data_IF_058040115000
#
_entry.id   IF_058040115000
#
_cell.length_a   1.000
_cell.length_b   1.000
_cell.length_c   1.000
_cell.angle_alpha   90.00
_cell.angle_beta   90.00
_cell.angle_gamma   90.00
#
_symmetry.space_group_name_H-M   'P 1'
#
loop_
_entity.id
_entity.type
_entity.pdbx_description
1 polymer ?
#
# COMPACT_ATOMS: atom_id res chain seq x y z
N UNK A 1 -10.29 15.95 -2.92
CA UNK A 1 -10.21 14.81 -3.21
C UNK A 1 -9.10 14.03 -3.07
N UNK A 2 -8.97 13.17 -2.51
CA UNK A 2 -7.04 11.90 -2.91
C UNK A 2 -7.35 11.88 -4.57
N UNK A 3 -5.84 11.88 -4.69
CA UNK A 3 -5.55 11.65 -5.72
C UNK A 3 -5.51 9.79 -6.11
N UNK A 4 -6.17 9.03 -6.83
CA UNK A 4 -6.37 8.01 -7.11
C UNK A 4 -5.20 6.77 -7.91
N UNK A 5 -4.11 6.38 -7.31
CA UNK A 5 -3.19 5.55 -8.34
C UNK A 5 -4.72 4.09 -8.08
N UNK A 6 -5.06 3.16 -8.89
CA UNK A 6 -5.48 1.97 -9.32
C UNK A 6 -4.23 1.29 -9.58
N UNK A 7 -4.65 -0.28 -8.79
CA UNK A 7 -3.54 -1.12 -8.63
C UNK A 7 -4.04 -2.34 -9.06
N UNK A 8 -3.46 -2.98 -9.70
CA UNK A 8 -3.78 -4.79 -10.55
C UNK A 8 -2.71 -5.95 -10.35
N UNK A 9 -2.85 -6.58 -9.77
CA UNK A 9 -1.84 -7.81 -9.40
C UNK A 9 -2.31 -9.06 -9.45
N UNK A 10 -1.55 -9.92 -10.53
CA UNK A 10 -1.59 -11.13 -11.00
C UNK A 10 -0.75 -11.94 -10.10
N UNK A 11 -1.33 -12.91 -9.19
CA UNK A 11 -0.31 -13.54 -8.07
C UNK A 11 -0.38 -15.17 -9.01
N UNK A 12 0.34 -16.27 -8.99
CA UNK A 12 0.60 -17.39 -9.09
C UNK A 12 2.27 -17.93 -7.95
N UNK A 13 2.05 -19.19 -8.47
CA UNK A 13 3.02 -19.85 -7.08
C UNK A 13 2.60 -20.77 -6.59
N UNK A 14 3.51 -21.17 -5.38
CA UNK A 14 2.90 -22.18 -3.78
C UNK A 14 0.78 -22.21 -3.99
N UNK A 15 0.42 -23.05 -3.60
CA UNK A 15 -0.99 -22.83 -3.46
C UNK A 15 -1.21 -22.30 -1.95
N UNK A 16 -0.92 -22.67 -1.13
CA UNK A 16 -0.38 -22.11 0.64
C UNK A 16 0.03 -21.16 0.45
N UNK A 17 1.06 -20.67 -0.12
CA UNK A 17 1.36 -19.21 -0.58
C UNK A 17 0.28 -17.99 -1.44
N UNK A 18 -0.52 -18.58 -2.52
CA UNK A 18 -1.54 -17.81 -2.94
C UNK A 18 -2.69 -17.62 -2.17
N UNK A 19 -2.80 -18.47 -0.91
CA UNK A 19 -3.70 -18.65 -0.27
C UNK A 19 -4.11 -17.71 1.16
N UNK A 20 -2.32 -17.17 1.32
CA UNK A 20 -1.72 -16.56 2.55
C UNK A 20 -2.08 -14.87 1.86
N UNK A 21 -1.56 -14.48 0.76
CA UNK A 21 -1.54 -13.24 -0.58
C UNK A 21 -3.31 -13.24 0.00
N UNK A 22 -4.18 -14.38 -0.72
CA UNK A 22 -5.66 -13.89 -0.31
C UNK A 22 -6.08 -13.57 0.67
N UNK A 23 -5.96 -14.33 2.27
CA UNK A 23 -6.33 -13.86 3.13
C UNK A 23 -5.83 -12.72 3.76
N UNK A 24 -4.59 -12.29 2.97
CA UNK A 24 -4.02 -10.42 3.59
C UNK A 24 -4.91 -9.49 3.16
N UNK A 25 -5.47 -9.80 1.65
CA UNK A 25 -6.43 -9.03 1.23
C UNK A 25 -7.67 -9.24 1.35
N UNK A 26 -8.44 -10.11 1.86
CA UNK A 26 -9.73 -10.25 1.96
C UNK A 26 -10.25 -10.22 3.81
N UNK A 27 -9.51 -10.27 4.70
CA UNK A 27 -9.30 -9.98 6.31
C UNK A 27 -9.75 -8.34 5.96
N UNK A 28 -8.91 -8.03 5.06
CA UNK A 28 -9.21 -6.27 5.24
C UNK A 28 -7.69 -5.79 5.78
N UNK A 29 -7.73 -4.22 5.17
CA UNK A 29 -6.04 -3.57 6.10
C UNK A 29 -5.21 -4.33 5.37
N UNK A 30 -5.11 -4.81 4.17
CA UNK A 30 -3.54 -5.23 3.58
C UNK A 30 -2.23 -4.70 3.95
N UNK A 31 -2.21 -3.23 4.14
CA UNK A 31 -0.97 -2.55 3.97
C UNK A 31 -1.00 -2.81 5.70
N UNK A 32 -1.76 -2.32 6.87
CA UNK A 32 -1.23 -2.66 7.99
C UNK A 32 -1.19 -4.31 8.77
N UNK A 33 -1.25 -4.85 7.70
CA UNK A 33 -1.07 -6.62 8.22
C UNK A 33 0.47 -6.54 7.41
N UNK A 34 0.73 -5.46 6.17
CA UNK A 34 1.90 -5.95 5.86
C UNK A 34 2.94 -4.96 6.41
N UNK A 35 2.78 -4.01 6.71
CA UNK A 35 3.77 -2.87 7.66
C UNK A 35 2.67 -2.54 8.54
N UNK A 36 2.44 -2.99 9.92
CA UNK A 36 2.02 -2.30 10.50
C UNK A 36 2.20 -1.19 11.27
N UNK A 37 1.05 -0.57 11.66
CA UNK A 37 1.13 1.13 12.26
C UNK A 37 1.20 0.90 13.50
N UNK A 38 2.22 1.63 14.18
CA UNK A 38 1.72 1.15 16.14
C UNK A 38 0.69 1.77 16.39
N UNK A 39 -0.31 1.08 17.18
CA UNK A 39 -1.97 1.28 17.63
C UNK A 39 -1.83 2.50 18.44
N UNK A 40 -0.88 3.27 18.76
CA UNK A 40 -0.73 4.66 19.57
C UNK A 40 -0.87 5.04 18.83
N UNK A 41 -0.30 5.56 18.18
CA UNK A 41 -0.62 6.52 16.34
C UNK A 41 -1.90 6.64 16.00
N UNK A 42 -2.85 5.31 15.41
CA UNK A 42 -3.73 5.54 15.30
C UNK A 42 -4.87 5.50 15.99
N UNK A 43 -4.62 5.47 17.61
CA UNK A 43 -5.49 5.70 18.88
C UNK A 43 -5.37 7.31 18.99
N UNK A 44 -4.14 7.93 19.33
CA UNK A 44 -3.60 9.08 19.55
C UNK A 44 -4.01 10.11 18.41
N UNK A 45 -3.83 9.97 17.11
CA UNK A 45 -3.19 11.07 16.49
C UNK A 45 -4.39 10.45 15.06
N UNK A 46 -5.22 10.01 14.79
CA UNK A 46 -5.90 9.54 13.94
C UNK A 46 -5.57 10.16 12.40
N UNK A 47 -5.87 11.53 12.82
CA UNK A 47 -6.15 12.12 11.10
C UNK A 47 -4.63 12.95 11.10
N UNK A 48 -4.29 13.62 12.57
CA UNK A 48 -3.15 14.81 12.07
C UNK A 48 -3.68 16.32 12.54
N UNK A 49 -5.24 16.20 12.41
CA UNK A 49 -5.90 17.39 12.40
C UNK A 49 -6.57 17.57 12.97
N UNK A 50 -7.76 18.52 13.15
CA UNK A 50 -8.73 18.76 13.76
C UNK A 50 -8.63 19.17 15.41
N UNK A 51 -9.79 19.60 15.89
CA UNK A 51 -10.24 20.14 17.44
C UNK A 51 -9.80 18.89 18.31
N UNK A 52 -9.70 17.50 17.75
CA UNK A 52 -9.29 16.29 18.74
C UNK A 52 -7.65 16.09 18.47
N UNK A 53 -7.18 17.29 17.99
CA UNK A 53 -5.64 16.72 17.51
C UNK A 53 -5.06 16.71 19.24
N UNK A 54 -3.78 15.77 19.16
CA UNK A 54 -3.53 15.61 20.21
C UNK A 54 -2.67 16.31 20.89
N UNK A 55 -2.31 16.36 22.19
CA UNK A 55 -2.03 17.47 23.10
C UNK A 55 -1.14 17.36 23.08
N UNK A 56 -0.05 18.75 22.85
CA UNK A 56 1.53 18.75 22.85
C UNK A 56 2.44 17.65 23.60
N UNK A 57 1.79 17.81 24.36
CA UNK A 57 2.57 16.72 25.68
C UNK A 57 2.79 14.97 25.22
N UNK A 58 1.29 15.00 24.69
CA UNK A 58 1.47 13.44 24.05
C UNK A 58 2.15 13.51 22.23
N UNK A 59 1.88 14.91 21.75
CA UNK A 59 2.79 15.09 20.82
C UNK A 59 4.47 14.60 20.55
N UNK A 60 4.84 15.19 21.85
CA UNK A 60 6.40 14.99 21.94
C UNK A 60 6.35 13.17 22.85
N UNK A 61 5.95 12.94 23.23
CA UNK A 61 5.53 11.73 23.57
C UNK A 61 5.83 10.39 22.22
N UNK A 62 4.89 10.70 21.07
CA UNK A 62 4.52 10.10 20.54
C UNK A 62 6.04 10.39 19.37
N UNK A 63 6.37 11.74 19.25
CA UNK A 63 7.63 11.77 18.36
C UNK A 63 8.95 11.03 18.69
N UNK A 64 9.07 10.98 20.35
CA UNK A 64 10.30 10.42 20.59
C UNK A 64 10.05 9.05 20.85
N UNK A 65 8.62 7.93 20.78
CA UNK A 65 8.64 6.88 20.72
C UNK A 65 8.68 5.99 19.15
N UNK A 66 8.05 6.65 18.49
CA UNK A 66 8.01 6.03 17.04
C UNK A 66 8.51 7.06 15.93
N UNK A 67 9.04 8.56 16.12
CA UNK A 67 9.73 9.40 15.13
C UNK A 67 8.38 10.18 14.29
N UNK A 68 7.12 10.06 14.96
CA UNK A 68 6.36 10.35 14.42
C UNK A 68 4.98 11.01 15.60
N UNK A 69 4.11 12.72 15.23
CA UNK A 69 3.59 12.10 16.07
C UNK A 69 1.92 12.37 15.18
N UNK A 70 2.12 11.97 13.99
CA UNK A 70 0.56 12.13 13.52
C UNK A 70 0.76 10.50 13.08
N UNK A 71 -0.12 9.61 12.35
CA UNK A 71 -0.51 8.51 11.81
C UNK A 71 -0.75 9.39 10.25
N UNK A 72 -1.08 10.09 10.42
CA UNK A 72 -1.00 10.68 8.56
C UNK A 72 0.34 10.86 8.01
N UNK A 73 1.12 10.96 8.64
CA UNK A 73 2.76 11.20 8.47
C UNK A 73 3.23 9.95 8.45
N UNK A 74 2.86 9.33 9.26
CA UNK A 74 3.78 7.66 8.92
C UNK A 74 3.25 7.08 8.08
N UNK A 75 1.54 7.03 7.44
CA UNK A 75 1.10 6.46 6.51
C UNK A 75 1.87 6.49 5.60
N UNK A 76 1.78 8.19 5.35
CA UNK A 76 2.86 8.77 4.09
C UNK A 76 4.06 7.86 3.84
N UNK A 77 4.42 8.07 4.70
CA UNK A 77 6.15 7.60 4.96
C UNK A 77 6.99 6.12 5.05
N UNK A 78 5.17 5.10 5.34
CA UNK A 78 5.62 3.57 5.15
C UNK A 78 4.48 3.09 4.67
N UNK A 79 3.71 3.61 4.16
CA UNK A 79 2.98 3.04 2.73
C UNK A 79 2.87 3.73 1.44
N UNK A 80 3.04 5.21 1.78
CA UNK A 80 3.13 6.11 0.45
C UNK A 80 1.44 6.55 -0.09
N UNK A 81 0.74 6.15 1.00
CA UNK A 81 -0.70 6.10 1.14
C UNK A 81 -1.51 6.99 2.26
N UNK A 82 -2.29 8.17 1.83
CA UNK A 82 -2.98 8.46 3.20
C UNK A 82 -3.59 7.14 4.47
N UNK A 83 -4.52 6.63 3.76
CA UNK A 83 -5.11 5.46 4.18
C UNK A 83 -4.60 4.01 3.57
N UNK A 84 -5.25 3.05 3.95
CA UNK A 84 -5.37 1.55 3.34
C UNK A 84 -5.70 1.33 2.47
N UNK A 85 -5.57 0.37 1.47
CA UNK A 85 -6.18 -0.02 0.20
C UNK A 85 -7.74 0.42 0.89
N UNK A 86 -8.34 0.77 -0.61
CA UNK A 86 -9.64 1.37 -0.94
C UNK A 86 -10.06 0.24 -1.90
N UNK A 87 -11.56 -0.29 -1.62
CA UNK A 87 -12.16 -0.89 -2.82
C UNK A 87 -11.22 -2.42 -3.17
N UNK A 88 -10.64 -2.95 -2.11
CA UNK A 88 -9.69 -4.01 -2.62
C UNK A 88 -10.85 -5.47 -2.81
N UNK A 89 -10.14 -5.91 -4.19
CA UNK A 89 -11.28 -7.00 -4.59
C UNK A 89 -10.30 -8.08 -4.95
N UNK A 90 -10.25 -9.54 -4.19
CA UNK A 90 -9.84 -10.82 -5.11
C UNK A 90 -10.63 -11.43 -5.50
N UNK A 91 -10.04 -11.79 -6.84
CA UNK A 91 -10.87 -13.46 -7.52
C UNK A 91 -9.74 -14.43 -7.75
N UNK A 92 -10.56 -15.54 -7.44
CA UNK A 92 -9.53 -16.66 -7.68
C UNK A 92 -9.34 -16.91 -9.38
N UNK A 93 -8.38 -17.25 -9.76
CA UNK A 93 -8.37 -17.81 -11.07
C UNK A 93 -7.74 -19.47 -11.35
N UNK A 94 -8.00 -19.94 -12.31
CA UNK A 94 -7.62 -21.29 -12.50
C UNK A 94 -6.39 -21.68 -12.10
N UNK A 95 -5.28 -20.48 -12.47
CA UNK A 95 -3.93 -20.41 -12.18
C UNK A 95 -2.99 -19.64 -11.02
N UNK A 96 -4.18 -19.43 -10.48
CA UNK A 96 -3.56 -17.88 -9.28
C UNK A 96 -4.77 -17.10 -8.59
N UNK A 97 -4.35 -15.93 -8.27
CA UNK A 97 -5.12 -14.88 -7.69
C UNK A 97 -5.06 -13.65 -8.83
N UNK A 98 -6.30 -12.88 -8.98
CA UNK A 98 -6.18 -11.68 -9.45
C UNK A 98 -6.50 -10.87 -8.22
N UNK A 99 -5.96 -9.68 -7.62
CA UNK A 99 -6.24 -8.57 -6.99
C UNK A 99 -6.03 -6.89 -7.62
N UNK A 100 -7.20 -6.02 -7.17
CA UNK A 100 -7.51 -5.25 -7.42
C UNK A 100 -7.72 -4.00 -5.97
N UNK A 101 -7.37 -3.04 -5.98
CA UNK A 101 -7.25 -1.93 -5.26
C UNK A 101 -6.96 -0.43 -5.36
N UNK A 102 -7.41 0.42 -4.73
CA UNK A 102 -7.11 1.52 -5.09
C UNK A 102 -5.76 2.64 -3.88
N UNK A 103 -5.15 2.84 -4.34
CA UNK A 103 -3.84 3.49 -3.03
C UNK A 103 -4.37 5.28 -3.49
N UNK A 104 -4.81 5.93 -2.32
CA UNK A 104 -5.29 7.22 -1.82
C UNK A 104 -3.58 7.69 -2.07
N UNK A 105 -3.08 8.30 -2.98
CA UNK A 105 -2.24 9.60 -3.41
C UNK A 105 -1.28 8.99 -4.24
N UNK A 106 -0.32 8.31 -4.12
CA UNK A 106 0.71 7.54 -4.98
C UNK A 106 0.59 5.94 -4.94
N UNK A 107 1.78 4.97 -5.61
CA UNK A 107 1.45 3.55 -5.39
C UNK A 107 2.36 3.18 -4.35
N UNK A 108 1.72 2.22 -3.68
CA UNK A 108 1.99 2.14 -2.37
C UNK A 108 3.72 0.97 -2.51
N UNK A 109 4.74 1.78 -3.04
CA UNK A 109 5.60 1.34 -3.28
C UNK A 109 6.18 0.28 -2.35
N UNK A 110 6.69 1.06 -0.25
CA UNK A 110 6.79 -0.18 0.54
C UNK A 110 5.98 -1.24 0.52
N UNK A 111 4.56 -1.31 0.51
CA UNK A 111 3.71 -1.86 0.81
C UNK A 111 4.00 -3.40 -0.24
N UNK A 112 4.43 -2.88 -1.26
CA UNK A 112 4.13 -3.90 -2.81
C UNK A 112 5.82 -5.03 -2.46
N UNK A 113 6.59 -3.81 -2.05
CA UNK A 113 8.06 -4.36 -1.91
C UNK A 113 8.47 -5.20 -0.42
N UNK A 114 7.36 -4.93 0.21
CA UNK A 114 7.46 -5.97 1.18
C UNK A 114 6.30 -7.25 0.77
N UNK A 115 5.37 -7.14 -0.13
CA UNK A 115 4.66 -8.15 -0.05
C UNK A 115 5.35 -9.13 -1.03
N UNK A 116 6.22 -8.52 -1.66
CA UNK A 116 7.32 -9.69 -2.82
C UNK A 116 8.34 -10.04 -1.71
N UNK A 117 8.84 -9.39 -0.74
CA UNK A 117 9.72 -10.11 -0.02
C UNK A 117 9.46 -10.97 1.01
N UNK A 118 7.97 -11.01 1.15
CA UNK A 118 7.61 -12.42 2.08
C UNK A 118 7.19 -13.32 0.96
N UNK A 119 6.83 -12.72 -0.21
CA UNK A 119 6.45 -14.52 -0.92
C UNK A 119 7.50 -14.03 -2.25
N UNK A 120 8.97 -14.78 -1.62
CA UNK A 120 9.39 -14.33 -2.95
C UNK A 120 9.49 -16.33 -4.28
N UNK A 121 9.08 -16.96 -3.59
CA UNK A 121 8.70 -18.14 -4.58
C UNK A 121 7.39 -17.79 -5.37
N UNK A 122 6.50 -16.29 -5.59
CA UNK A 122 5.17 -16.10 -6.20
C UNK A 122 5.46 -15.35 -7.19
N UNK A 123 5.39 -15.60 -8.03
CA UNK A 123 5.53 -14.44 -9.32
C UNK A 123 3.87 -13.85 -8.78
N UNK A 124 4.24 -12.77 -9.07
CA UNK A 124 3.82 -11.27 -8.80
C UNK A 124 3.83 -10.05 -9.87
N UNK A 125 2.76 -9.82 -10.87
CA UNK A 125 2.45 -9.01 -11.75
C UNK A 125 1.62 -7.86 -11.18
N UNK A 126 2.65 -6.66 -11.07
CA UNK A 126 1.87 -5.77 -10.82
C UNK A 126 1.37 -4.44 -11.88
N UNK A 127 0.00 -3.96 -12.20
CA UNK A 127 -0.18 -2.89 -12.91
C UNK A 127 -0.78 -2.26 -12.11
N UNK A 128 -0.22 -0.59 -12.63
CA UNK A 128 -0.63 0.46 -11.62
C UNK A 128 -0.68 1.97 -12.46
N UNK A 129 -1.97 2.42 -12.42
CA UNK A 129 -1.74 3.38 -13.14
C UNK A 129 -2.56 4.89 -12.32
N UNK A 130 -2.19 6.14 -12.31
CA UNK A 130 -2.96 7.52 -11.68
C UNK A 130 -2.90 8.43 -13.48
N UNK A 131 -3.80 9.41 -12.71
CA UNK A 131 -4.22 10.63 -13.59
C UNK A 131 -3.97 11.65 -13.07
N UNK A 132 -3.59 12.22 -12.02
CA UNK A 132 -3.09 12.97 -11.54
C UNK A 132 -1.79 13.35 -11.43
N UNK A 133 -1.07 14.93 -11.61
CA UNK A 133 0.42 14.94 -11.78
C UNK A 133 1.08 14.73 -12.87
N UNK A 134 0.40 14.37 -14.00
CA UNK A 134 0.56 14.19 -15.04
C UNK A 134 0.62 12.02 -15.07
N UNK A 135 -0.61 11.79 -16.51
CA UNK A 135 -1.06 10.66 -16.02
C UNK A 135 0.22 9.75 -16.46
N UNK A 136 0.48 8.33 -15.44
CA UNK A 136 1.25 7.08 -15.94
C UNK A 136 0.82 6.13 -15.06
N UNK A 137 1.90 4.93 -16.14
CA UNK A 137 1.49 3.40 -15.90
C UNK A 137 2.84 3.23 -15.30
N UNK A 138 2.72 2.21 -14.22
CA UNK A 138 3.76 1.42 -13.35
C UNK A 138 3.77 -0.24 -14.13
N UNK A 139 4.46 -0.54 -14.45
CA UNK A 139 4.43 -2.26 -14.97
C UNK A 139 5.57 -2.80 -13.81
N UNK A 140 5.31 -3.77 -13.05
CA UNK A 140 6.70 -4.38 -12.31
C UNK A 140 5.95 -5.87 -12.05
N UNK A 141 7.22 -5.93 -11.03
CA UNK A 141 7.13 -7.74 -10.80
C UNK A 141 8.07 -8.17 -9.78
N UNK A 142 7.47 -9.38 -8.88
CA UNK A 142 8.53 -9.76 -8.37
C UNK A 142 9.89 -10.46 -8.98
N UNK A 143 10.90 -10.28 -8.51
CA UNK A 143 12.16 -11.14 -8.96
C UNK A 143 12.73 -11.88 -8.06
N UNK A 144 12.25 -12.89 -6.86
CA UNK A 144 13.30 -13.72 -6.27
C UNK A 144 12.76 -13.12 -4.93
N UNK A 145 11.59 -11.83 -5.10
CA UNK A 145 11.60 -10.83 -3.70
C UNK A 145 12.24 -9.83 -3.68
N UNK A 146 12.35 -9.59 -4.93
CA UNK A 146 12.66 -7.98 -4.83
C UNK A 146 11.82 -7.70 -6.38
N UNK A 147 10.89 -6.16 -5.61
CA UNK A 147 10.23 -5.68 -7.19
C UNK A 147 10.54 -4.75 -7.54
N UNK A 148 11.00 -5.47 -9.01
CA UNK A 148 11.60 -4.16 -10.15
C UNK A 148 10.12 -3.99 -10.93
N UNK A 149 10.42 -2.83 -11.46
CA UNK A 149 9.16 -1.73 -11.97
C UNK A 149 9.90 -1.07 -13.16
N UNK A 150 9.20 -0.31 -14.06
CA UNK A 150 9.45 0.75 -15.12
C UNK A 150 7.82 1.36 -14.83
N UNK A 151 8.07 2.94 -15.01
CA UNK A 151 7.21 3.92 -15.18
C UNK A 151 6.71 4.54 -16.65
N UNK A 152 5.89 4.41 -17.21
CA UNK A 152 5.67 5.08 -18.17
C UNK A 152 4.70 6.08 -18.35
N UNK A 153 5.46 7.77 -18.61
CA UNK A 153 4.06 8.60 -18.31
C UNK A 153 4.00 9.00 -19.70
N UNK A 154 2.68 9.24 -19.30
CA UNK A 154 1.98 9.98 -21.06
C UNK A 154 2.49 11.12 -21.14
N UNK A 155 3.05 11.25 -22.87
CA UNK A 155 3.24 12.42 -23.09
C UNK A 155 2.73 13.52 -23.01
N UNK A 156 2.71 14.49 -22.36
CA UNK A 156 1.67 15.64 -21.97
C UNK A 156 1.55 15.94 -23.64
N UNK A 157 -0.07 16.07 -23.97
CA UNK A 157 -0.43 16.70 -25.16
C UNK A 157 -0.08 18.23 -25.22
N UNK A 158 0.88 18.76 -26.61
CA UNK A 158 1.46 19.68 -26.89
C UNK A 158 0.13 20.63 -26.74
#
# INVERSE_FOLDING_TARGET
MPNWTFVHMTVSGPADQVGQIEDLFDAGQPFNRLIPMPEELGRHAPDGFGSNATSPEMRGELERKYGYASSYQWRMDHWNSKWDASSAITQRTENGLNISFQSAFDFPYPVIEELCRRFPDCAIDVKASWEAAGQGELSGRNDGGEFKFSILYSAADD
#
